data_IF_263300727553
#
_entry.id   IF_263300727553
#
_cell.length_a   1.000
_cell.length_b   1.000
_cell.length_c   1.000
_cell.angle_alpha   90.00
_cell.angle_beta   90.00
_cell.angle_gamma   90.00
#
_symmetry.space_group_name_H-M   'P 1'
#
loop_
_entity.id
_entity.type
_entity.pdbx_description
1 polymer ?
#
# COMPACT_ATOMS: atom_id res chain seq x y z
N UNK A 1 -4.66 -11.36 -2.42
CA UNK A 1 -4.05 -10.35 -0.96
C UNK A 1 -2.69 -10.87 -1.23
N UNK A 2 -2.63 -11.98 -0.58
CA UNK A 2 -0.84 -12.07 -0.56
C UNK A 2 0.66 -12.13 -1.35
N UNK A 3 -0.35 -12.59 -3.32
CA UNK A 3 0.64 -11.82 -4.05
C UNK A 3 0.89 -10.71 -4.43
N UNK A 4 -0.44 -9.33 -4.36
CA UNK A 4 -0.38 -8.17 -4.48
C UNK A 4 1.05 -8.29 -3.36
N UNK A 5 1.07 -7.93 -1.73
CA UNK A 5 1.97 -8.07 -1.29
C UNK A 5 3.58 -8.37 -1.11
N UNK A 6 3.57 -9.68 -1.80
CA UNK A 6 4.80 -9.97 -2.55
C UNK A 6 5.50 -9.42 -3.08
N UNK A 7 4.59 -8.91 -4.24
CA UNK A 7 4.40 -7.82 -5.41
C UNK A 7 5.32 -6.34 -4.73
N UNK A 8 4.38 -5.72 -3.64
CA UNK A 8 4.32 -4.10 -3.46
C UNK A 8 5.79 -4.47 -2.37
N UNK A 9 6.16 -5.12 -1.62
CA UNK A 9 7.18 -5.86 -1.20
C UNK A 9 8.39 -5.60 -1.84
N UNK A 10 8.13 -6.38 -3.02
CA UNK A 10 9.40 -6.38 -4.02
C UNK A 10 9.70 -4.99 -4.93
N UNK A 11 8.51 -4.27 -4.97
CA UNK A 11 8.31 -2.94 -5.28
C UNK A 11 9.17 -2.03 -4.95
N UNK A 12 9.46 -2.02 -3.83
CA UNK A 12 10.08 -1.53 -2.64
C UNK A 12 9.89 0.24 -2.39
N UNK A 13 9.70 0.64 -3.57
CA UNK A 13 9.87 2.20 -3.33
C UNK A 13 7.86 2.86 -3.77
N UNK A 14 7.49 4.02 -2.94
CA UNK A 14 6.29 4.87 -2.76
C UNK A 14 5.62 4.69 -3.82
N UNK A 15 5.94 5.26 -4.79
CA UNK A 15 5.45 5.57 -6.06
C UNK A 15 5.06 4.13 -6.75
N UNK A 16 6.00 3.16 -7.61
CA UNK A 16 5.42 1.70 -7.88
C UNK A 16 4.55 0.73 -6.53
N UNK A 17 4.48 0.94 -5.50
CA UNK A 17 3.33 0.07 -4.46
C UNK A 17 2.36 1.09 -5.08
N UNK A 18 2.11 2.21 -4.92
CA UNK A 18 1.09 3.34 -4.84
C UNK A 18 0.38 3.13 -6.42
N UNK A 19 1.11 2.80 -7.43
CA UNK A 19 1.05 2.55 -8.83
C UNK A 19 0.10 0.89 -8.60
N UNK A 20 0.92 -0.14 -8.37
CA UNK A 20 0.45 -1.36 -8.06
C UNK A 20 -1.35 -1.61 -7.59
N UNK A 21 -0.96 -0.86 -6.32
CA UNK A 21 -2.14 -0.87 -5.84
C UNK A 21 -3.65 -0.30 -6.35
N UNK A 22 -3.91 0.75 -6.75
CA UNK A 22 -3.97 1.17 -7.89
C UNK A 22 -5.00 0.68 -9.20
N UNK A 23 -3.70 -0.19 -9.69
CA UNK A 23 -3.38 -1.15 -11.12
C UNK A 23 -4.96 -2.38 -10.49
N UNK A 24 -4.91 -2.92 -9.31
CA UNK A 24 -5.32 -3.98 -8.88
C UNK A 24 -6.98 -3.49 -8.17
N UNK A 25 -7.36 -2.20 -8.48
CA UNK A 25 -8.65 -1.54 -8.12
C UNK A 25 -8.65 -0.87 -6.89
N UNK A 26 -7.50 -0.83 -6.05
CA UNK A 26 -7.50 -0.22 -4.76
C UNK A 26 -7.52 1.09 -5.24
N UNK A 27 -8.44 2.25 -3.86
CA UNK A 27 -8.16 3.65 -4.35
C UNK A 27 -7.48 4.07 -2.96
N UNK A 28 -6.99 5.18 -3.19
CA UNK A 28 -6.44 5.98 -1.59
C UNK A 28 -7.19 6.23 -0.87
N UNK A 29 -7.45 6.14 0.67
CA UNK A 29 -8.30 6.57 1.01
C UNK A 29 -7.72 7.72 1.79
N UNK A 30 -6.55 7.34 2.30
CA UNK A 30 -5.59 8.55 2.79
C UNK A 30 -4.24 8.49 2.50
N UNK A 31 -3.37 9.42 2.81
CA UNK A 31 -2.24 9.80 2.66
C UNK A 31 -1.54 10.59 3.99
N UNK A 32 -0.52 9.79 4.31
CA UNK A 32 0.23 10.86 5.63
C UNK A 32 2.06 10.82 4.79
N UNK A 33 2.72 11.20 5.61
CA UNK A 33 4.20 11.44 5.03
C UNK A 33 5.00 10.20 4.83
N UNK A 34 4.77 9.47 5.56
CA UNK A 34 5.00 7.68 6.26
C UNK A 34 4.14 6.56 5.35
N UNK A 35 2.92 6.80 5.47
CA UNK A 35 1.64 5.94 5.08
C UNK A 35 0.53 6.31 4.03
N UNK A 36 0.59 5.42 3.40
CA UNK A 36 -0.47 5.27 2.51
C UNK A 36 -1.95 4.33 2.55
N UNK A 37 -3.18 4.47 2.97
CA UNK A 37 -4.10 3.69 2.75
C UNK A 37 -4.94 3.83 1.86
N UNK A 38 -4.98 2.24 1.31
CA UNK A 38 -5.65 2.16 -0.05
C UNK A 38 -6.93 1.53 0.89
N UNK A 39 -7.96 1.62 0.00
CA UNK A 39 -9.50 1.06 0.19
C UNK A 39 -10.00 0.41 -0.90
N UNK A 40 -10.66 -0.86 -0.90
CA UNK A 40 -11.46 -1.62 -1.87
C UNK A 40 -12.61 -2.48 -1.82
N UNK A 41 -13.43 -2.18 -1.44
CA UNK A 41 -14.91 -2.65 -0.87
C UNK A 41 -14.78 -2.30 0.34
N UNK A 42 -14.97 -3.50 1.07
CA UNK A 42 -14.38 -3.30 2.48
C UNK A 42 -13.12 -3.73 2.95
N UNK A 43 -12.31 -3.78 2.36
CA UNK A 43 -11.36 -3.96 2.40
C UNK A 43 -10.16 -2.86 3.13
N UNK A 44 -9.30 -2.26 4.26
CA UNK A 44 -8.62 -1.20 4.17
C UNK A 44 -7.23 -1.83 4.29
N UNK A 45 -5.70 -1.52 3.73
CA UNK A 45 -4.69 -1.48 3.34
C UNK A 45 -3.86 -0.69 3.69
N UNK A 46 -3.08 -0.62 4.89
CA UNK A 46 -1.85 0.43 5.54
C UNK A 46 -0.42 -0.20 4.52
N UNK A 47 -0.30 0.97 3.64
CA UNK A 47 1.59 0.50 3.28
C UNK A 47 2.46 1.45 4.16
N UNK A 48 3.15 1.28 4.95
CA UNK A 48 3.73 1.53 5.80
C UNK A 48 5.32 2.20 5.13
N UNK A 49 6.10 3.15 4.55
CA UNK A 49 7.38 3.66 4.36
C UNK A 49 8.35 4.52 5.10
N UNK A 50 9.51 4.14 5.25
CA UNK A 50 10.39 5.56 5.71
C UNK A 50 10.32 6.71 5.12
N UNK A 51 11.48 7.47 5.68
CA UNK A 51 12.23 8.49 4.95
C UNK A 51 12.33 8.35 3.96
N UNK A 52 13.23 7.53 3.09
CA UNK A 52 13.75 6.87 1.49
C UNK A 52 12.36 6.40 0.78
N UNK A 53 11.27 6.89 1.31
CA UNK A 53 10.45 6.27 0.55
C UNK A 53 10.20 4.74 0.83
N UNK A 54 11.13 3.95 1.18
CA UNK A 54 11.13 2.59 1.42
C UNK A 54 9.99 1.96 1.94
N UNK A 55 8.91 0.70 1.29
CA UNK A 55 7.91 -0.29 2.02
C UNK A 55 8.58 -0.93 3.16
N UNK A 56 8.60 -0.88 4.29
CA UNK A 56 8.71 -1.61 5.41
C UNK A 56 7.63 -2.48 5.88
N UNK A 57 6.24 -2.12 5.37
CA UNK A 57 5.02 -3.02 5.96
C UNK A 57 3.50 -2.59 4.90
N UNK A 58 2.96 -3.76 5.42
CA UNK A 58 1.83 -3.75 4.59
C UNK A 58 0.94 -4.69 5.14
N UNK A 59 -0.20 -4.06 5.41
CA UNK A 59 -1.23 -4.65 6.35
C UNK A 59 -2.74 -4.78 6.27
N UNK A 60 -3.42 -5.04 6.69
CA UNK A 60 -4.61 -4.91 5.88
C UNK A 60 -5.53 -4.42 7.69
N UNK A 61 -6.22 -3.35 7.56
CA UNK A 61 -6.26 -2.90 8.58
C UNK A 61 -7.91 -3.24 8.99
N UNK A 62 -8.39 -3.26 10.51
CA UNK A 62 -9.72 -3.73 10.78
C UNK A 62 -10.35 -2.80 9.92
N UNK A 63 -11.38 -2.77 9.89
CA UNK A 63 -12.77 -2.06 9.72
C UNK A 63 -13.55 -0.98 10.42
#
# INVERSE_FOLDING_TARGET
MEKLFKSAIKSSKRTPVTTLFVQNGFKIAMTDFDDVVFEKDDIKVNAHFDFNSNLKSVMVLPN
#
